data_IF_465945074303
#
_entry.id   IF_465945074303
#
_cell.length_a   1.000
_cell.length_b   1.000
_cell.length_c   1.000
_cell.angle_alpha   90.00
_cell.angle_beta   90.00
_cell.angle_gamma   90.00
#
_symmetry.space_group_name_H-M   'P 1'
#
loop_
_entity.id
_entity.type
_entity.pdbx_description
1 polymer ?
#
# COMPACT_ATOMS: atom_id res chain seq x y z
N UNK A 1 -32.81 -4.62 -2.03
CA UNK A 1 -32.31 -5.46 -1.49
C UNK A 1 -31.52 -6.34 -2.76
N UNK A 2 -31.39 -6.34 -3.71
CA UNK A 2 -30.35 -6.99 -4.47
C UNK A 2 -28.90 -6.38 -4.53
N UNK A 3 -29.14 -4.95 -4.25
CA UNK A 3 -27.60 -3.92 -3.98
C UNK A 3 -27.52 -4.39 -3.30
N UNK A 4 -27.73 -4.78 -1.92
CA UNK A 4 -27.17 -5.08 -0.37
C UNK A 4 -26.60 -6.26 -0.20
N UNK A 5 -27.05 -7.27 -1.42
CA UNK A 5 -26.72 -8.73 -1.33
C UNK A 5 -25.50 -8.63 -2.21
N UNK A 6 -25.72 -7.81 -3.08
CA UNK A 6 -24.31 -7.39 -4.07
C UNK A 6 -23.19 -7.02 -3.44
N UNK A 7 -23.21 -6.01 -2.95
CA UNK A 7 -22.09 -5.29 -1.39
C UNK A 7 -21.90 -6.46 -0.62
N UNK A 8 -22.55 -6.79 0.06
CA UNK A 8 -22.05 -8.29 1.15
C UNK A 8 -21.45 -9.46 0.41
N UNK A 9 -21.53 -9.09 -0.82
CA UNK A 9 -20.65 -10.71 -1.62
C UNK A 9 -19.45 -9.90 -2.35
N UNK A 10 -19.82 -8.76 -2.61
CA UNK A 10 -18.14 -8.22 -3.10
C UNK A 10 -17.29 -8.12 -1.73
N UNK A 11 -18.02 -7.62 -0.75
CA UNK A 11 -17.09 -7.13 0.29
C UNK A 11 -16.15 -8.49 1.17
N UNK A 12 -17.43 -9.79 0.97
CA UNK A 12 -16.84 -10.98 1.72
C UNK A 12 -15.82 -11.46 0.54
N UNK A 13 -15.92 -11.32 -0.69
CA UNK A 13 -14.68 -12.07 -1.35
C UNK A 13 -13.63 -11.34 -1.37
N UNK A 14 -13.91 -9.73 -1.35
CA UNK A 14 -12.58 -8.84 -1.39
C UNK A 14 -11.68 -9.19 -0.13
N UNK A 15 -12.72 -9.31 1.19
CA UNK A 15 -12.28 -9.55 2.55
C UNK A 15 -11.05 -11.02 2.41
N UNK A 16 -11.99 -11.83 1.50
CA UNK A 16 -11.11 -13.22 1.69
C UNK A 16 -9.80 -13.81 1.11
N UNK A 17 -10.11 -12.82 -0.56
CA UNK A 17 -8.63 -12.44 -0.91
C UNK A 17 -7.85 -11.54 -1.04
N UNK A 18 -8.51 -10.26 -0.11
CA UNK A 18 -7.08 -8.92 0.53
C UNK A 18 -6.80 -9.64 1.96
N UNK A 19 -7.68 -10.42 2.52
CA UNK A 19 -7.25 -11.21 3.60
C UNK A 19 -5.96 -12.01 3.87
N UNK A 20 -6.21 -12.85 2.54
CA UNK A 20 -5.37 -13.75 1.93
C UNK A 20 -4.05 -13.21 2.03
N UNK A 21 -3.87 -12.68 1.04
CA UNK A 21 -2.89 -11.25 0.56
C UNK A 21 -1.75 -11.07 1.33
N UNK A 22 -2.79 -10.25 2.42
CA UNK A 22 -2.48 -9.75 3.63
C UNK A 22 -1.95 -10.25 4.73
N UNK A 23 -2.44 -11.64 4.93
CA UNK A 23 -1.76 -12.37 5.60
C UNK A 23 -0.06 -12.87 4.99
N UNK A 24 -0.06 -13.34 3.80
CA UNK A 24 1.31 -13.60 3.14
C UNK A 24 2.16 -12.59 2.93
N UNK A 25 1.81 -11.18 2.68
CA UNK A 25 2.65 -9.93 2.82
C UNK A 25 2.85 -9.46 4.39
N UNK A 26 1.82 -9.54 5.48
CA UNK A 26 2.12 -9.41 6.91
C UNK A 26 2.76 -10.24 7.90
N UNK A 27 3.05 -11.78 7.58
CA UNK A 27 4.12 -13.07 8.28
C UNK A 27 5.22 -12.41 8.44
N UNK A 28 5.81 -11.75 7.60
CA UNK A 28 7.05 -11.08 7.69
C UNK A 28 7.32 -10.28 8.59
N UNK A 29 6.78 -9.57 9.09
CA UNK A 29 6.61 -8.26 9.88
C UNK A 29 5.79 -8.10 10.71
N UNK A 30 4.65 -9.21 11.18
CA UNK A 30 3.62 -8.59 12.70
C UNK A 30 2.86 -7.72 11.31
N UNK A 31 1.17 -8.17 12.14
CA UNK A 31 -0.11 -7.28 11.53
C UNK A 31 0.23 -5.80 11.89
N UNK A 32 0.77 -5.69 12.61
CA UNK A 32 0.89 -3.91 12.51
C UNK A 32 1.81 -3.50 11.15
N UNK A 33 2.91 -3.76 11.06
CA UNK A 33 3.52 -3.36 10.03
C UNK A 33 3.51 -3.55 8.36
N UNK A 34 2.62 -4.78 8.45
CA UNK A 34 1.90 -5.29 7.12
C UNK A 34 0.50 -4.21 6.61
N UNK A 35 0.29 -4.01 7.92
CA UNK A 35 -0.77 -2.67 7.50
C UNK A 35 -0.43 -1.71 6.59
N UNK A 36 0.64 -1.17 7.64
CA UNK A 36 1.33 0.24 7.54
C UNK A 36 2.03 0.56 5.90
N UNK A 37 2.74 -1.01 5.49
CA UNK A 37 3.40 -1.49 4.36
C UNK A 37 2.42 -1.58 3.02
N UNK A 38 1.57 -2.01 4.09
CA UNK A 38 0.42 -2.29 2.80
C UNK A 38 -0.48 -0.52 2.38
N UNK A 39 -0.89 -0.04 3.45
CA UNK A 39 -1.61 1.26 2.83
C UNK A 39 -0.44 2.43 2.71
N UNK A 40 1.31 2.15 2.56
CA UNK A 40 2.11 2.68 1.57
C UNK A 40 2.34 2.61 0.40
N UNK A 41 1.91 1.32 0.25
CA UNK A 41 1.87 0.55 -1.35
C UNK A 41 0.77 0.66 -1.64
N UNK A 42 -0.11 0.86 -1.61
CA UNK A 42 -1.30 0.88 -2.16
C UNK A 42 -1.58 2.76 -2.58
N UNK A 43 -0.58 3.51 -1.59
CA UNK A 43 -0.67 5.20 -1.94
C UNK A 43 0.03 5.07 -3.03
N UNK A 44 1.44 4.64 -3.28
CA UNK A 44 2.02 4.39 -4.15
C UNK A 44 1.25 3.83 -5.76
N UNK A 45 0.95 2.84 -5.47
CA UNK A 45 0.44 2.25 -6.97
C UNK A 45 -1.15 3.70 -7.24
N UNK A 46 -1.73 3.95 -6.55
CA UNK A 46 -2.76 5.02 -6.83
C UNK A 46 -2.17 6.37 -8.04
N UNK A 47 -0.81 6.61 -7.02
CA UNK A 47 -0.17 7.85 -7.24
C UNK A 47 0.45 7.68 -9.08
N UNK A 48 1.23 6.37 -8.70
CA UNK A 48 1.55 5.75 -10.41
C UNK A 48 0.44 5.78 -11.09
N UNK A 49 -0.54 5.68 -10.73
CA UNK A 49 -1.55 5.30 -11.93
C UNK A 49 -2.08 7.17 -12.33
N UNK A 50 -2.50 8.03 -11.27
CA UNK A 50 -2.20 9.02 -11.41
C UNK A 50 -1.49 9.90 -12.40
N UNK A 51 -0.33 9.38 -12.29
CA UNK A 51 1.32 10.16 -13.17
C UNK A 51 1.51 9.74 -14.43
N UNK A 52 0.76 8.30 -14.63
CA UNK A 52 0.78 7.47 -16.00
C UNK A 52 -0.73 8.01 -16.80
N UNK A 53 -1.16 8.38 -16.22
CA UNK A 53 -2.54 9.36 -16.87
C UNK A 53 -2.46 10.78 -17.32
N UNK A 54 -1.38 11.66 -16.40
CA UNK A 54 -0.74 12.74 -16.99
C UNK A 54 -1.48 13.72 -15.87
N UNK A 55 -2.66 13.29 -14.94
CA UNK A 55 -2.69 14.01 -13.77
C UNK A 55 -1.62 14.51 -12.63
N UNK A 56 -0.97 14.03 -12.38
CA UNK A 56 0.18 14.33 -11.75
C UNK A 56 2.16 14.65 -12.46
N UNK A 57 2.64 15.36 -12.11
CA UNK A 57 3.86 15.51 -12.40
C UNK A 57 4.85 14.85 -11.56
N UNK A 58 6.33 14.65 -11.98
CA UNK A 58 7.03 14.04 -11.00
C UNK A 58 7.38 15.07 -9.86
N UNK A 59 7.64 16.34 -9.80
CA UNK A 59 7.66 16.99 -8.71
C UNK A 59 6.32 17.01 -7.55
N UNK A 60 5.07 16.81 -8.43
CA UNK A 60 3.54 17.31 -7.73
C UNK A 60 3.61 15.60 -6.81
N UNK A 61 4.03 14.75 -7.33
CA UNK A 61 4.34 13.44 -6.93
C UNK A 61 4.74 13.06 -5.65
N UNK A 62 6.23 13.47 -5.77
CA UNK A 62 6.69 13.47 -4.71
C UNK A 62 6.43 14.71 -3.14
N UNK A 63 5.26 15.50 -3.52
CA UNK A 63 4.73 16.19 -2.35
C UNK A 63 4.27 15.50 -2.03
N UNK A 64 3.42 14.82 -2.83
CA UNK A 64 1.77 14.25 -2.70
C UNK A 64 2.61 12.66 -1.52
N UNK A 65 3.37 11.97 -1.86
CA UNK A 65 3.74 11.36 -0.98
C UNK A 65 4.32 11.62 0.26
N UNK A 66 5.12 12.47 0.11
CA UNK A 66 5.26 13.00 1.59
C UNK A 66 4.48 13.67 2.55
N UNK A 67 3.46 14.42 1.93
CA UNK A 67 2.19 14.49 2.68
C UNK A 67 1.48 13.69 3.33
N UNK A 68 1.09 12.31 2.22
CA UNK A 68 0.26 11.16 2.69
C UNK A 68 1.23 10.53 3.52
N UNK A 69 2.23 9.62 2.95
CA UNK A 69 3.08 8.95 4.10
C UNK A 69 3.38 9.74 5.73
N UNK A 70 2.91 11.08 5.63
CA UNK A 70 3.84 11.54 7.01
C UNK A 70 2.15 12.05 7.40
N UNK A 71 0.97 12.00 7.11
CA UNK A 71 0.14 11.59 7.43
C UNK A 71 -0.66 9.89 8.22
N UNK A 72 0.05 9.04 7.53
CA UNK A 72 -0.44 7.85 7.83
C UNK A 72 1.33 7.60 8.87
N UNK A 73 2.16 7.92 8.95
CA UNK A 73 3.36 7.88 9.91
C UNK A 73 2.91 8.57 11.51
N UNK A 74 2.24 9.64 11.29
CA UNK A 74 1.65 10.82 12.49
C UNK A 74 0.37 9.61 13.01
N UNK A 75 0.00 8.51 12.50
CA UNK A 75 -1.12 8.14 12.66
C UNK A 75 -0.53 6.42 13.47
N UNK A 76 0.44 6.45 12.86
CA UNK A 76 0.86 4.72 13.29
C UNK A 76 1.60 4.57 14.56
N UNK A 77 1.84 3.50 15.34
CA UNK A 77 2.25 3.19 16.65
C UNK A 77 3.35 2.90 16.36
N UNK A 78 3.92 2.64 15.25
CA UNK A 78 5.03 2.16 14.68
C UNK A 78 6.03 3.37 13.61
N UNK A 79 5.52 4.77 14.33
CA UNK A 79 6.13 5.73 13.46
C UNK A 79 7.57 6.15 13.60
N UNK A 80 7.99 5.29 14.78
CA UNK A 80 9.48 5.50 15.70
C UNK A 80 10.35 3.87 15.70
N UNK A 81 9.90 3.15 14.90
CA UNK A 81 10.47 1.38 14.37
C UNK A 81 11.08 1.98 13.40
N UNK A 82 12.58 1.92 13.28
CA UNK A 82 13.78 1.75 12.99
C UNK A 82 13.48 0.71 11.67
N UNK A 83 12.30 -0.41 11.57
CA UNK A 83 12.44 -1.40 10.77
C UNK A 83 11.20 -1.28 10.20
N UNK A 84 10.61 -0.21 9.81
CA UNK A 84 9.69 0.33 8.95
C UNK A 84 10.29 0.69 7.97
N UNK A 85 10.14 0.54 6.58
CA UNK A 85 10.70 1.24 5.26
C UNK A 85 9.33 2.70 5.18
N UNK A 86 10.17 3.71 5.35
CA UNK A 86 8.66 4.87 5.21
C UNK A 86 8.99 5.41 3.89
N UNK A 87 8.08 5.32 3.02
CA UNK A 87 8.13 6.07 1.75
C UNK A 87 8.76 7.65 2.01
N UNK A 88 9.66 8.26 1.19
CA UNK A 88 9.21 9.47 1.49
C UNK A 88 9.55 9.98 -0.18
N UNK A 89 9.45 9.57 -1.19
CA UNK A 89 10.08 10.18 -3.06
C UNK A 89 9.27 9.15 -3.77
N UNK A 90 8.93 9.60 -4.98
CA UNK A 90 8.51 8.37 -6.29
C UNK A 90 9.75 7.42 -6.54
N UNK A 91 10.78 7.54 -6.06
CA UNK A 91 11.55 6.63 -6.33
C UNK A 91 11.90 5.64 -5.22
N UNK A 92 11.63 6.00 -4.15
CA UNK A 92 11.28 4.89 -3.36
C UNK A 92 9.96 4.14 -3.43
N UNK A 93 8.53 5.00 -4.09
CA UNK A 93 7.77 3.87 -4.20
C UNK A 93 8.11 3.06 -5.60
N UNK A 94 8.59 3.49 -6.65
CA UNK A 94 9.21 2.15 -7.42
C UNK A 94 9.87 1.38 -6.97
N UNK A 95 10.99 1.76 -6.10
CA UNK A 95 11.69 0.09 -4.98
C UNK A 95 10.69 -0.34 -4.62
N UNK A 96 9.82 0.19 -3.64
CA UNK A 96 9.38 -1.06 -2.67
C UNK A 96 8.12 -1.76 -3.84
N UNK A 97 7.45 -0.87 -5.03
CA UNK A 97 6.71 -1.79 -5.93
C UNK A 97 7.37 -3.38 -6.37
N UNK A 98 8.60 -2.73 -6.78
CA UNK A 98 9.49 -3.56 -7.65
C UNK A 98 9.95 -4.97 -6.68
N UNK A 99 10.88 -4.45 -5.44
CA UNK A 99 10.00 -5.66 -4.31
C UNK A 99 9.34 -6.25 -3.97
N UNK A 100 7.85 -5.87 -3.99
CA UNK A 100 6.96 -6.58 -4.02
C UNK A 100 6.41 -7.23 -4.97
N UNK A 101 7.08 -7.03 -6.38
CA UNK A 101 6.75 -7.84 -7.33
C UNK A 101 8.03 -9.18 -7.57
N UNK A 102 9.19 -9.19 -7.16
CA UNK A 102 10.28 -9.95 -7.05
C UNK A 102 9.61 -10.99 -5.74
N UNK A 103 8.87 -10.29 -4.80
CA UNK A 103 8.43 -11.62 -3.92
C UNK A 103 7.41 -11.90 -4.34
N UNK A 104 7.01 -11.93 -4.96
CA UNK A 104 5.21 -12.14 -5.49
C UNK A 104 5.88 -13.76 -6.26
N UNK A 105 6.93 -13.22 -7.65
CA UNK A 105 7.36 -14.09 -8.68
C UNK A 105 8.62 -15.36 -7.62
N UNK A 106 9.13 -14.92 -6.55
CA UNK A 106 10.04 -15.80 -5.94
C UNK A 106 9.00 -17.05 -4.90
N UNK A 107 7.48 -16.28 -5.00
CA UNK A 107 6.69 -17.51 -4.11
C UNK A 107 5.83 -18.31 -5.27
N UNK A 108 6.10 -17.98 -6.18
CA UNK A 108 5.07 -18.61 -7.71
C UNK A 108 6.33 -20.21 -7.71
#
# INVERSE_FOLDING_TARGET
MKTAVLAIVFLLIGGAIGGLVGVRFGAGMGAGGGLVVGSQAGACLALQSAREKGILSSGQMDVVIRDTVGKIKSRSPLASDPNVPWVGSEADCGRMIAEMDRDTQAGR
#
